data_IF_000047197042
#
_entry.id   IF_000047197042
#
_cell.length_a   1.000
_cell.length_b   1.000
_cell.length_c   1.000
_cell.angle_alpha   90.00
_cell.angle_beta   90.00
_cell.angle_gamma   90.00
#
_symmetry.space_group_name_H-M   'P 1'
#
loop_
_entity.id
_entity.type
_entity.pdbx_description
1 polymer ?
#
# COMPACT_ATOMS: atom_id res chain seq x y z
N UNK A 1 -3.95 7.04 2.38
CA UNK A 1 -4.88 7.13 0.36
C UNK A 1 -6.18 5.78 0.87
N UNK A 2 -6.86 6.45 0.61
CA UNK A 2 -8.19 5.36 0.53
C UNK A 2 -8.55 4.46 -0.43
N UNK A 3 -8.38 2.68 -0.34
CA UNK A 3 -8.88 2.01 -1.95
C UNK A 3 -9.60 0.74 -1.25
N UNK A 4 -9.95 0.21 -2.37
CA UNK A 4 -11.36 -0.66 -2.24
C UNK A 4 -10.45 -2.22 -2.32
N UNK A 5 -11.48 -2.87 -1.70
CA UNK A 5 -10.67 -4.40 -1.47
C UNK A 5 -11.06 -4.93 -2.67
N UNK A 6 -10.63 -5.69 -3.39
CA UNK A 6 -10.93 -6.46 -4.74
C UNK A 6 -11.15 -7.85 -3.67
N UNK A 7 -11.75 -9.03 -4.75
CA UNK A 7 -11.93 -10.43 -4.48
C UNK A 7 -10.28 -11.41 -4.89
N UNK A 8 -10.26 -12.74 -4.93
CA UNK A 8 -9.54 -13.31 -6.24
C UNK A 8 -9.76 -12.96 -7.41
N UNK A 9 -11.35 -12.54 -7.36
CA UNK A 9 -11.90 -12.77 -9.63
C UNK A 9 -11.67 -11.17 -9.85
N UNK A 10 -10.79 -9.81 -8.90
CA UNK A 10 -10.96 -8.98 -9.49
C UNK A 10 -12.67 -8.57 -9.27
N UNK A 11 -13.17 -8.90 -8.58
CA UNK A 11 -14.73 -7.96 -8.06
C UNK A 11 -14.94 -7.26 -6.75
N UNK A 12 -14.75 -6.13 -6.50
CA UNK A 12 -14.98 -5.07 -5.64
C UNK A 12 -15.83 -5.95 -4.40
N UNK A 13 -15.69 -5.88 -3.17
CA UNK A 13 -15.82 -6.84 -1.88
C UNK A 13 -16.76 -5.32 -1.18
N UNK A 14 -16.76 -4.03 -1.49
CA UNK A 14 -17.47 -3.64 -0.76
C UNK A 14 -16.74 -2.72 0.51
N UNK A 15 -15.77 -3.31 0.85
CA UNK A 15 -14.77 -3.06 1.86
C UNK A 15 -13.91 -1.67 1.06
N UNK A 16 -13.49 -0.91 1.99
CA UNK A 16 -12.48 -0.19 1.73
C UNK A 16 -11.43 0.21 3.09
N UNK A 17 -10.47 0.50 2.60
CA UNK A 17 -8.82 0.49 3.81
C UNK A 17 -8.29 1.49 3.19
N UNK A 18 -8.52 2.43 4.50
CA UNK A 18 -7.13 3.57 4.35
C UNK A 18 -5.72 3.00 4.89
N UNK A 19 -4.70 3.47 3.62
CA UNK A 19 -3.62 3.39 3.97
C UNK A 19 -2.69 4.52 4.51
N UNK A 20 -2.25 4.44 6.01
CA UNK A 20 -0.96 5.04 6.40
C UNK A 20 -0.06 5.87 5.40
N UNK A 21 -0.17 7.56 5.51
CA UNK A 21 0.71 8.02 4.75
C UNK A 21 2.57 7.96 5.30
N UNK A 22 2.22 7.83 6.65
CA UNK A 22 3.57 7.84 7.53
C UNK A 22 4.35 6.49 7.07
N UNK A 23 3.73 5.59 6.52
CA UNK A 23 4.12 4.50 5.96
C UNK A 23 4.31 4.02 4.57
N UNK A 24 2.95 4.39 3.77
CA UNK A 24 2.95 4.38 2.73
C UNK A 24 3.32 5.39 1.50
N UNK A 25 3.49 6.82 2.18
CA UNK A 25 3.94 8.31 1.13
C UNK A 25 5.08 8.53 1.43
N UNK A 26 5.65 7.74 1.97
CA UNK A 26 6.78 8.02 2.49
C UNK A 26 8.03 8.38 0.62
N UNK A 27 8.81 8.84 1.30
CA UNK A 27 10.23 9.04 -0.06
C UNK A 27 10.67 7.88 -0.18
N UNK A 28 10.89 7.04 -0.92
CA UNK A 28 11.76 5.72 -1.08
C UNK A 28 13.58 6.16 -0.74
N UNK A 29 13.77 5.44 0.20
CA UNK A 29 15.07 5.63 0.36
C UNK A 29 16.23 4.82 -0.36
N UNK A 30 16.56 4.74 -1.59
CA UNK A 30 17.36 4.20 -2.22
C UNK A 30 18.86 3.38 -1.49
N UNK A 31 19.70 4.32 -0.93
CA UNK A 31 20.66 3.59 -0.24
C UNK A 31 19.99 2.56 0.91
N UNK A 32 19.19 2.57 1.50
CA UNK A 32 18.25 2.23 2.62
C UNK A 32 17.89 0.75 2.16
N UNK A 33 17.45 0.92 0.98
CA UNK A 33 16.75 0.11 0.03
C UNK A 33 17.70 -1.39 -0.54
N UNK A 34 18.61 -0.77 -0.95
CA UNK A 34 19.69 -1.49 -0.91
C UNK A 34 20.58 -2.02 -0.26
N UNK A 35 20.85 -2.16 0.74
CA UNK A 35 21.34 -2.24 2.23
C UNK A 35 20.40 -3.34 3.26
N UNK A 36 19.33 -3.38 2.72
CA UNK A 36 18.20 -4.02 3.75
C UNK A 36 18.26 -5.62 2.67
N UNK A 37 19.17 -6.45 3.09
CA UNK A 37 19.30 -7.97 2.37
C UNK A 37 19.96 -8.93 3.78
#
# INVERSE_FOLDING_TARGET
>A
MEFKVLDINGKETGKSVKLDASVFGIEPNDHSIYLDV
#
